data_IF_916277151342
#
_entry.id   IF_916277151342
#
_cell.length_a   1.000
_cell.length_b   1.000
_cell.length_c   1.000
_cell.angle_alpha   90.00
_cell.angle_beta   90.00
_cell.angle_gamma   90.00
#
_symmetry.space_group_name_H-M   'P 1'
#
loop_
_entity.id
_entity.type
_entity.pdbx_description
1 polymer ?
#
# COMPACT_ATOMS: atom_id res chain seq x y z
N UNK A 1 12.58 -4.60 -16.27
CA UNK A 1 13.50 -5.36 -15.03
C UNK A 1 13.28 -5.48 -13.84
N UNK A 2 14.35 -5.58 -13.14
CA UNK A 2 14.13 -5.68 -11.82
C UNK A 2 13.68 -4.10 -10.92
N UNK A 3 12.71 -4.02 -9.85
CA UNK A 3 12.87 -2.77 -8.81
C UNK A 3 13.06 -3.17 -7.70
N UNK A 4 13.46 -1.97 -6.71
CA UNK A 4 13.50 -2.61 -5.26
C UNK A 4 11.68 -2.29 -4.91
N UNK A 5 11.59 -2.55 -3.36
CA UNK A 5 10.13 -2.97 -2.94
C UNK A 5 9.32 -2.10 -2.85
N UNK A 6 9.61 -0.66 -2.84
CA UNK A 6 9.54 0.64 -2.73
C UNK A 6 9.48 1.50 -3.83
N UNK A 7 9.90 1.19 -5.21
CA UNK A 7 9.83 1.28 -6.46
C UNK A 7 11.12 2.40 -6.94
N UNK A 8 12.43 2.14 -5.77
CA UNK A 8 13.16 2.58 -6.12
C UNK A 8 14.43 1.58 -7.46
N UNK A 9 15.30 2.37 -7.41
CA UNK A 9 16.64 1.11 -8.39
C UNK A 9 16.89 0.07 -7.48
N UNK A 10 16.64 -1.18 -8.24
CA UNK A 10 16.84 -2.53 -7.87
C UNK A 10 18.66 -2.52 -6.93
N UNK A 11 19.66 -2.15 -7.60
CA UNK A 11 20.74 -1.90 -7.12
C UNK A 11 20.97 -1.09 -6.47
N UNK A 12 19.85 0.13 -5.54
CA UNK A 12 20.19 1.12 -4.35
C UNK A 12 20.78 0.32 -3.06
N UNK A 13 21.59 0.58 -2.35
CA UNK A 13 22.06 -0.05 -0.80
C UNK A 13 20.49 -0.20 -0.29
N UNK A 14 20.17 -0.61 0.67
CA UNK A 14 19.54 -0.62 1.75
C UNK A 14 19.49 -0.30 3.09
N UNK A 15 18.98 0.56 3.72
CA UNK A 15 17.37 1.19 3.03
C UNK A 15 17.56 2.26 2.16
N UNK A 16 16.61 1.64 1.23
CA UNK A 16 16.02 2.53 0.04
C UNK A 16 15.37 3.55 0.48
N UNK A 17 15.45 4.44 -0.34
CA UNK A 17 14.94 5.86 -0.17
C UNK A 17 13.87 5.35 0.22
N UNK A 18 12.85 5.28 -0.33
CA UNK A 18 11.69 4.72 -0.02
C UNK A 18 10.98 3.67 1.00
N UNK A 19 12.38 2.79 1.09
CA UNK A 19 11.38 1.93 2.12
C UNK A 19 11.78 2.68 3.65
N UNK A 20 11.35 1.76 4.98
CA UNK A 20 11.36 2.25 6.15
C UNK A 20 12.92 2.33 6.47
N UNK A 21 12.59 3.09 7.59
CA UNK A 21 13.94 3.86 7.87
C UNK A 21 14.72 4.55 6.48
N UNK A 22 14.70 4.48 5.27
CA UNK A 22 15.00 5.41 4.16
C UNK A 22 14.43 6.60 4.44
N UNK A 23 15.11 7.74 3.82
CA UNK A 23 14.98 9.16 3.37
C UNK A 23 13.59 9.44 3.83
N UNK A 24 13.04 8.97 2.88
CA UNK A 24 11.48 9.40 3.13
C UNK A 24 10.46 8.28 3.74
N UNK A 25 10.99 7.24 4.05
CA UNK A 25 10.07 6.08 5.10
C UNK A 25 10.36 6.53 6.47
N UNK A 26 10.03 7.56 6.72
CA UNK A 26 10.31 8.13 8.23
C UNK A 26 9.17 7.35 9.51
N UNK A 27 8.22 6.17 9.03
CA UNK A 27 7.41 5.66 9.80
C UNK A 27 6.36 6.20 10.17
N UNK A 28 6.29 7.67 9.92
CA UNK A 28 4.85 8.21 9.91
C UNK A 28 3.44 7.31 9.66
N UNK A 29 2.42 7.19 10.55
CA UNK A 29 1.39 6.98 10.34
C UNK A 29 0.71 7.88 9.59
N UNK A 30 -0.04 7.87 8.43
CA UNK A 30 -0.98 8.84 7.49
C UNK A 30 -2.29 8.65 7.74
N UNK A 31 -3.06 7.16 7.87
CA UNK A 31 -3.98 6.93 8.21
C UNK A 31 -4.32 5.72 9.06
N UNK A 32 -5.71 5.90 9.55
CA UNK A 32 -6.19 4.69 10.94
C UNK A 32 -7.32 3.76 9.97
N UNK A 33 -7.40 2.76 10.29
CA UNK A 33 -8.24 1.81 9.25
C UNK A 33 -9.21 0.52 10.03
N UNK A 34 -10.51 0.56 9.75
CA UNK A 34 -10.50 -0.96 10.24
C UNK A 34 -10.17 -2.25 9.90
N UNK A 35 -9.65 -2.97 10.81
CA UNK A 35 -9.42 -4.54 9.80
C UNK A 35 -11.01 -5.64 8.88
N UNK A 36 -10.49 -5.50 7.56
CA UNK A 36 -11.36 -6.00 7.12
C UNK A 36 -12.21 -4.73 5.94
N UNK A 37 -12.16 -3.62 6.33
CA UNK A 37 -12.65 -2.35 5.81
C UNK A 37 -12.39 -2.49 4.14
N UNK A 38 -13.60 -1.67 3.33
CA UNK A 38 -13.15 -1.61 1.97
C UNK A 38 -12.52 -0.30 1.94
N UNK A 39 -11.33 0.27 1.28
CA UNK A 39 -10.64 1.46 1.30
C UNK A 39 -10.55 2.08 0.34
N UNK A 40 -10.81 3.22 -0.10
CA UNK A 40 -10.65 4.43 -1.59
C UNK A 40 -9.18 4.50 -1.57
N UNK A 41 -8.78 4.04 -2.51
CA UNK A 41 -7.22 4.61 -3.00
C UNK A 41 -7.37 5.37 -4.30
N UNK A 42 -7.23 6.88 -4.43
CA UNK A 42 -7.05 7.58 -5.41
C UNK A 42 -5.70 7.32 -6.20
N UNK A 43 -5.37 6.96 -7.35
CA UNK A 43 -4.19 7.10 -8.49
C UNK A 43 -4.20 8.50 -9.48
N UNK A 44 -3.49 8.87 -9.34
CA UNK A 44 -3.19 10.48 -10.27
C UNK A 44 -2.23 9.69 -11.44
N UNK A 45 -2.48 9.51 -13.33
CA UNK A 45 -1.25 9.18 -13.75
C UNK A 45 -1.44 10.19 -14.60
N UNK A 46 0.08 10.11 -14.14
CA UNK A 46 0.31 11.53 -15.30
C UNK A 46 0.69 11.02 -17.03
N UNK A 47 1.70 9.43 -16.90
CA UNK A 47 1.19 8.96 -18.03
C UNK A 47 0.84 7.56 -18.39
N UNK A 48 -0.50 8.17 -18.72
CA UNK A 48 -0.84 6.23 -19.14
C UNK A 48 -0.42 5.57 -20.23
N UNK A 49 0.09 4.80 -19.59
CA UNK A 49 0.58 3.37 -20.47
C UNK A 49 0.12 2.14 -20.44
N UNK A 50 -1.49 1.96 -20.34
CA UNK A 50 -2.22 1.26 -20.07
C UNK A 50 -1.48 -0.22 -19.18
N UNK A 51 -2.26 -0.93 -19.00
CA UNK A 51 -1.55 -2.00 -18.19
C UNK A 51 -2.67 -2.24 -16.85
N UNK A 52 -2.06 -2.64 -15.77
CA UNK A 52 -2.91 -3.05 -14.40
C UNK A 52 -2.68 -2.97 -13.55
N UNK A 53 -3.01 -2.24 -12.33
CA UNK A 53 -2.52 -2.22 -10.84
C UNK A 53 -3.15 -3.36 -9.81
N UNK A 54 -1.93 -3.13 -9.35
CA UNK A 54 -2.18 -4.14 -8.23
C UNK A 54 -2.48 -3.92 -6.76
N UNK A 55 -2.38 -4.11 -5.34
CA UNK A 55 -2.47 -3.46 -4.22
C UNK A 55 -1.79 -5.12 -3.51
N UNK A 56 -0.94 -4.39 -2.09
CA UNK A 56 -0.25 -5.81 -1.30
C UNK A 56 -0.03 -4.80 -0.11
N UNK A 57 -0.07 -5.41 0.72
CA UNK A 57 0.07 -5.18 2.43
C UNK A 57 1.52 -6.01 3.10
N UNK A 58 2.02 -4.99 3.87
CA UNK A 58 3.21 -5.95 4.67
C UNK A 58 2.89 -5.26 6.04
N UNK A 59 2.48 -6.70 6.73
CA UNK A 59 2.95 -6.04 8.21
C UNK A 59 4.06 -5.81 8.71
N UNK A 60 4.70 -4.87 8.87
CA UNK A 60 5.85 -4.37 9.49
C UNK A 60 6.27 -5.05 10.75
N UNK A 61 6.88 -5.94 11.14
CA UNK A 61 7.53 -6.67 12.40
C UNK A 61 8.18 -5.89 13.10
N UNK A 62 9.33 -5.03 12.63
CA UNK A 62 10.65 -4.30 12.89
C UNK A 62 10.66 -3.02 12.08
N UNK A 63 10.46 -1.93 13.09
CA UNK A 63 10.09 -0.63 12.82
C UNK A 63 11.19 0.13 12.62
N UNK A 64 12.29 -0.61 12.70
CA UNK A 64 13.91 0.04 12.55
C UNK A 64 14.87 -0.66 11.86
N UNK A 65 14.16 -1.26 10.88
CA UNK A 65 14.26 -2.26 9.79
C UNK A 65 12.96 -1.93 8.61
N UNK A 66 13.71 -2.08 7.15
CA UNK A 66 12.95 -1.75 5.90
C UNK A 66 12.07 -3.25 6.02
N UNK A 67 11.18 -2.58 4.72
CA UNK A 67 10.28 -4.11 4.58
C UNK A 67 11.12 -5.04 4.40
N UNK A 68 10.60 -6.43 4.59
CA UNK A 68 11.44 -7.69 3.96
C UNK A 68 10.57 -7.80 2.84
N UNK A 69 11.70 -7.94 1.59
CA UNK A 69 10.78 -8.89 0.31
C UNK A 69 10.13 -9.48 0.56
N UNK A 70 9.63 -10.22 1.33
CA UNK A 70 8.36 -11.48 0.82
C UNK A 70 7.30 -10.85 2.07
N UNK A 71 7.68 -9.63 2.85
CA UNK A 71 5.96 -9.75 3.67
C UNK A 71 5.24 -9.22 2.92
N UNK A 72 5.15 -8.52 1.74
CA UNK A 72 3.91 -8.37 1.02
C UNK A 72 2.97 -9.33 0.79
N UNK A 73 1.69 -9.27 1.08
CA UNK A 73 0.47 -9.71 0.51
C UNK A 73 -0.45 -9.29 -0.36
N UNK A 74 -0.67 -9.87 -1.47
CA UNK A 74 -1.55 -8.96 -2.17
C UNK A 74 -3.15 -9.36 -1.90
N UNK A 75 -3.52 -7.74 -1.92
CA UNK A 75 -4.95 -7.56 -1.90
C UNK A 75 -6.02 -7.82 -2.86
N UNK A 76 -6.86 -8.05 -2.62
CA UNK A 76 -8.01 -7.77 -3.72
C UNK A 76 -9.02 -6.28 -3.55
N UNK A 77 -9.27 -6.10 -4.74
CA UNK A 77 -10.49 -5.44 -4.98
C UNK A 77 -11.79 -5.66 -4.67
N UNK A 78 -12.73 -4.85 -4.16
CA UNK A 78 -14.14 -4.84 -3.60
C UNK A 78 -14.97 -5.85 -4.33
N UNK A 79 -14.97 -5.82 -5.36
CA UNK A 79 -15.69 -6.81 -6.80
C UNK A 79 -14.94 -8.49 -6.66
N UNK A 80 -13.80 -8.25 -6.03
CA UNK A 80 -13.08 -9.83 -5.51
C UNK A 80 -11.99 -9.66 -6.92
N UNK A 81 -11.84 -8.94 -7.41
CA UNK A 81 -10.44 -9.45 -8.85
C UNK A 81 -9.13 -8.63 -7.64
N UNK A 82 -8.29 -9.61 -8.44
CA UNK A 82 -7.16 -9.23 -8.40
C UNK A 82 -6.21 -7.93 -8.99
N UNK A 83 -6.91 -7.26 -9.70
CA UNK A 83 -6.28 -5.93 -10.05
C UNK A 83 -7.14 -4.75 -10.96
N UNK A 84 -7.04 -4.11 -11.16
CA UNK A 84 -7.75 -2.86 -12.11
C UNK A 84 -7.33 -2.73 -13.28
N UNK A 85 -7.79 -2.89 -14.00
CA UNK A 85 -7.27 -2.78 -15.63
C UNK A 85 -6.95 -1.46 -16.59
N UNK A 86 -6.07 -0.69 -16.59
CA UNK A 86 -6.07 0.58 -16.68
C UNK A 86 -6.38 0.88 -18.19
N UNK A 87 -7.80 1.50 -18.67
CA UNK A 87 -7.95 2.27 -19.76
C UNK A 87 -7.42 3.51 -20.54
N UNK A 88 -7.49 3.40 -21.64
CA UNK A 88 -6.60 4.83 -22.57
C UNK A 88 -7.41 6.15 -21.66
N UNK A 89 -8.32 5.91 -21.49
CA UNK A 89 -8.79 7.19 -20.84
C UNK A 89 -8.56 8.05 -19.39
N UNK A 90 -8.00 6.37 -18.85
CA UNK A 90 -7.83 7.06 -17.65
C UNK A 90 -6.62 8.12 -17.12
N UNK A 91 -7.29 8.98 -16.36
CA UNK A 91 -6.23 9.99 -15.73
C UNK A 91 -6.29 10.36 -14.59
N UNK A 92 -7.58 9.98 -13.52
CA UNK A 92 -7.39 9.61 -12.23
C UNK A 92 -8.07 8.27 -12.18
N UNK A 93 -7.53 7.17 -11.25
CA UNK A 93 -8.43 6.19 -10.54
C UNK A 93 -8.79 5.81 -9.10
N UNK A 94 -10.10 5.57 -9.00
CA UNK A 94 -10.37 5.51 -7.59
C UNK A 94 -10.87 3.72 -8.07
N UNK A 95 -9.86 3.13 -6.65
CA UNK A 95 -9.84 1.52 -6.79
C UNK A 95 -10.50 1.74 -4.89
N UNK A 96 -11.64 0.73 -5.09
CA UNK A 96 -11.88 0.34 -3.86
C UNK A 96 -11.27 -1.35 -3.13
N UNK A 97 -10.54 -1.02 -2.32
CA UNK A 97 -9.24 -2.15 -2.19
C UNK A 97 -9.42 -2.76 -0.60
N UNK A 98 -10.04 -4.12 -0.58
CA UNK A 98 -10.35 -4.74 0.54
C UNK A 98 -8.80 -5.10 1.78
N UNK A 99 -8.80 -4.55 2.39
CA UNK A 99 -7.85 -4.74 3.09
C UNK A 99 -8.59 -5.96 4.37
N UNK A 100 -7.41 -6.96 4.62
CA UNK A 100 -7.41 -8.08 5.39
C UNK A 100 -8.26 -7.69 6.55
N UNK A 101 -8.48 -8.96 7.47
CA UNK A 101 -9.12 -9.34 8.80
C UNK A 101 -7.99 -9.27 9.97
N UNK A 102 -6.93 -8.30 10.01
CA UNK A 102 -5.46 -8.36 10.33
C UNK A 102 -5.81 -6.57 10.93
N UNK A 103 -5.39 -6.66 12.47
CA UNK A 103 -4.42 -5.48 13.50
C UNK A 103 -3.14 -5.27 13.38
N UNK A 104 -2.77 -4.34 12.88
CA UNK A 104 -1.34 -3.70 12.55
C UNK A 104 -1.26 -2.86 13.06
N UNK A 105 -0.14 -2.30 14.05
CA UNK A 105 0.49 -0.88 14.49
C UNK A 105 1.27 -0.38 13.10
N UNK A 106 1.91 -0.93 12.45
CA UNK A 106 2.54 -0.18 11.30
C UNK A 106 2.70 -1.13 9.85
N UNK A 107 1.54 -0.85 9.13
CA UNK A 107 1.24 -1.15 7.78
C UNK A 107 1.98 -0.51 6.72
N UNK A 108 2.48 -1.42 5.37
CA UNK A 108 3.06 -0.81 4.14
C UNK A 108 2.25 -1.06 3.25
N UNK A 109 1.36 -0.23 2.43
CA UNK A 109 0.24 -0.51 1.69
C UNK A 109 1.35 -0.15 0.51
N UNK A 110 1.03 -1.29 -0.46
CA UNK A 110 2.09 -1.10 -1.72
C UNK A 110 1.07 -1.23 -3.08
N UNK A 111 1.19 0.29 -4.11
CA UNK A 111 0.67 -0.09 -5.04
C UNK A 111 1.94 -0.27 -6.36
N UNK A 112 1.15 -1.48 -7.28
CA UNK A 112 2.21 -1.91 -8.31
C UNK A 112 1.79 -1.83 -9.55
N UNK A 113 2.04 -0.59 -10.34
CA UNK A 113 1.53 -0.55 -11.68
C UNK A 113 2.58 -1.19 -12.83
N UNK A 114 1.97 -2.24 -13.18
CA UNK A 114 2.20 -2.88 -14.72
C UNK A 114 1.63 -2.68 -16.13
N UNK A 115 2.75 -1.59 -16.70
CA UNK A 115 2.40 -0.84 -17.84
C UNK A 115 3.13 -1.73 -18.86
N UNK A 116 2.20 -2.01 -19.45
CA UNK A 116 2.23 -2.45 -21.00
C UNK A 116 2.92 -4.44 -20.63
N UNK A 117 4.15 -4.07 -21.34
CA UNK A 117 4.95 -5.39 -21.53
C UNK A 117 6.45 -5.22 -20.57
N UNK A 118 6.59 -4.33 -20.33
CA UNK A 118 8.33 -4.04 -19.52
C UNK A 118 8.24 -2.79 -18.02
N UNK A 119 7.20 -2.04 -18.33
CA UNK A 119 7.60 -1.00 -17.07
C UNK A 119 6.49 -1.20 -15.90
N UNK A 120 7.50 -1.58 -14.85
CA UNK A 120 6.61 -1.83 -13.77
C UNK A 120 7.08 -0.49 -12.71
N UNK A 121 5.92 0.16 -12.23
CA UNK A 121 6.04 1.59 -11.52
C UNK A 121 5.54 0.52 -10.44
N UNK A 122 6.45 0.84 -8.89
CA UNK A 122 5.97 0.39 -7.64
C UNK A 122 5.83 2.07 -7.11
N UNK A 123 4.53 2.23 -6.21
CA UNK A 123 4.97 2.90 -5.44
C UNK A 123 4.40 2.83 -3.96
N UNK A 124 4.93 3.17 -2.72
CA UNK A 124 4.16 2.82 -1.38
C UNK A 124 3.01 3.88 -1.45
N UNK A 125 1.92 3.93 -1.34
CA UNK A 125 0.99 5.06 -0.97
C UNK A 125 0.73 4.88 0.38
N UNK A 126 0.74 5.75 1.09
CA UNK A 126 0.26 6.03 2.30
C UNK A 126 1.49 5.13 3.27
N UNK A 127 2.43 5.45 3.41
CA UNK A 127 3.77 4.60 3.49
C UNK A 127 3.19 3.91 5.04
N UNK A 128 2.85 4.62 5.87
CA UNK A 128 2.27 3.52 7.39
C UNK A 128 0.96 3.98 7.38
N UNK A 129 -0.08 2.94 7.55
CA UNK A 129 -1.31 2.36 8.07
C UNK A 129 -1.48 1.53 9.07
N UNK A 130 -2.47 2.46 10.23
CA UNK A 130 -2.55 1.37 11.31
C UNK A 130 -3.69 1.02 10.96
N UNK A 131 -4.14 -0.32 11.16
CA UNK A 131 -5.10 -1.39 11.12
C UNK A 131 -5.53 -1.61 12.44
N UNK A 132 -6.59 -1.31 13.49
CA UNK A 132 -7.12 -1.50 14.67
C UNK A 132 -8.77 -1.22 14.51
N UNK A 133 -9.46 -2.05 15.39
CA UNK A 133 -11.07 -2.06 15.58
C UNK A 133 -11.15 -0.70 16.84
N UNK A 134 -11.96 0.09 16.42
CA UNK A 134 -11.84 1.05 16.95
C UNK A 134 -12.79 0.71 18.08
N UNK A 135 -12.16 1.04 19.32
CA UNK A 135 -12.04 0.55 21.12
C UNK A 135 -13.21 1.46 20.91
N UNK A 136 -14.26 1.09 20.96
CA UNK A 136 -15.71 1.37 22.25
C UNK A 136 -15.46 1.67 23.46
N UNK A 137 -15.10 3.32 23.32
CA UNK A 137 -15.37 4.18 24.66
C UNK A 137 -16.67 3.74 25.01
N UNK A 138 -16.26 2.87 26.50
CA UNK A 138 -17.55 2.79 27.15
C UNK A 138 -17.15 4.01 27.44
N UNK A 139 -19.24 4.02 27.27
CA UNK A 139 -19.61 4.96 27.98
C UNK A 139 -19.47 4.94 29.40
N UNK A 140 -18.81 5.50 30.44
CA UNK A 140 -19.00 5.21 31.80
C UNK A 140 -19.56 6.70 31.78
N UNK A 141 -20.84 6.40 31.67
CA UNK A 141 -22.13 6.81 32.42
C UNK A 141 -21.63 6.99 34.31
N UNK A 142 -20.93 8.39 34.73
CA UNK A 142 -20.94 8.68 36.27
C UNK A 142 -22.64 8.60 37.00
N UNK A 143 -22.55 7.44 37.61
CA UNK A 143 -23.73 7.74 39.16
C UNK A 143 -22.94 8.29 39.85
#
# INVERSE_FOLDING_TARGET
GKCGVCGDPYTDPHPQKNENTGFYGTGIVVKTYEPGSVIDVEIKITANHLGNFKYSLCELKDFDAPEPNNCFEDLLLEDGSDKYIVNGEDNTVFNKVRLPNLQCERCVLRWTYKAGKYKIVIKVIDTYVHIQRESLTKYTTWH
#
